data_IF_834494625013
#
_entry.id   IF_834494625013
#
_cell.length_a   1.000
_cell.length_b   1.000
_cell.length_c   1.000
_cell.angle_alpha   90.00
_cell.angle_beta   90.00
_cell.angle_gamma   90.00
#
_symmetry.space_group_name_H-M   'P 1'
#
loop_
_entity.id
_entity.type
_entity.pdbx_description
1 polymer ?
#
# COMPACT_ATOMS: atom_id res chain seq x y z
N UNK A 1 -49.92 92.87 -17.12
CA UNK A 1 -50.34 92.11 -16.07
C UNK A 1 -51.33 90.64 -16.74
N UNK A 2 -50.75 89.68 -17.67
CA UNK A 2 -51.59 88.95 -18.21
C UNK A 2 -50.37 87.26 -18.12
N UNK A 3 -50.82 85.84 -17.93
CA UNK A 3 -50.93 85.00 -17.81
C UNK A 3 -50.74 83.95 -19.39
N UNK A 4 -49.44 83.06 -18.92
CA UNK A 4 -49.91 81.98 -19.09
C UNK A 4 -49.59 81.00 -20.45
N UNK A 5 -49.14 79.70 -20.73
CA UNK A 5 -48.96 78.53 -21.10
C UNK A 5 -48.15 78.58 -22.47
N UNK A 6 -46.96 77.92 -22.87
CA UNK A 6 -46.56 77.05 -23.05
C UNK A 6 -47.03 76.17 -24.47
N UNK A 7 -46.56 75.96 -25.41
CA UNK A 7 -46.30 74.43 -25.48
C UNK A 7 -44.42 74.79 -26.32
N UNK A 8 -43.79 73.49 -27.31
CA UNK A 8 -43.03 72.32 -26.39
C UNK A 8 -42.25 71.74 -27.05
N UNK A 9 -40.79 71.45 -27.33
CA UNK A 9 -39.87 70.98 -27.98
C UNK A 9 -38.48 69.74 -27.16
N UNK A 10 -38.68 69.02 -27.50
CA UNK A 10 -37.92 68.41 -26.54
C UNK A 10 -36.23 68.05 -26.55
N UNK A 11 -35.45 68.36 -25.49
CA UNK A 11 -33.86 67.85 -25.99
C UNK A 11 -33.35 66.64 -25.67
N UNK A 12 -32.82 66.09 -26.55
CA UNK A 12 -32.14 64.46 -26.92
C UNK A 12 -31.30 64.20 -25.29
N UNK A 13 -31.41 63.25 -24.62
CA UNK A 13 -30.31 63.22 -23.75
C UNK A 13 -28.97 63.07 -24.29
N UNK A 14 -28.10 63.26 -23.33
CA UNK A 14 -26.25 63.09 -23.45
C UNK A 14 -25.90 61.93 -22.47
N UNK A 15 -25.65 60.77 -23.21
CA UNK A 15 -25.17 59.87 -22.59
C UNK A 15 -23.49 59.51 -21.84
N UNK A 16 -23.89 59.56 -20.76
CA UNK A 16 -22.69 59.78 -19.61
C UNK A 16 -21.36 58.66 -19.64
N UNK A 17 -20.15 59.36 -19.83
CA UNK A 17 -19.57 58.49 -19.67
C UNK A 17 -18.84 57.97 -18.53
N UNK A 18 -19.32 56.46 -18.51
CA UNK A 18 -18.73 55.49 -17.65
C UNK A 18 -17.44 55.13 -17.78
N UNK A 19 -16.82 55.49 -16.99
CA UNK A 19 -14.84 55.13 -16.58
C UNK A 19 -15.35 53.96 -15.85
N UNK A 20 -15.00 52.34 -16.84
CA UNK A 20 -14.82 51.36 -17.06
C UNK A 20 -13.49 51.31 -16.26
N UNK A 21 -13.38 51.34 -15.20
CA UNK A 21 -12.38 50.62 -14.30
C UNK A 21 -11.72 48.90 -14.90
N UNK A 22 -11.15 49.29 -15.75
CA UNK A 22 -10.49 47.68 -16.35
C UNK A 22 -9.70 46.82 -15.20
N UNK A 23 -9.94 46.48 -14.37
CA UNK A 23 -9.29 45.56 -13.40
C UNK A 23 -8.74 44.09 -14.42
N UNK A 24 -7.68 44.24 -14.57
CA UNK A 24 -6.97 43.62 -15.45
C UNK A 24 -6.25 42.25 -14.63
N UNK A 25 -7.57 41.43 -14.69
CA UNK A 25 -7.42 39.58 -13.66
C UNK A 25 -6.37 39.28 -14.34
N UNK A 26 -5.38 39.32 -13.62
CA UNK A 26 -3.97 38.81 -14.21
C UNK A 26 -3.93 37.59 -14.34
N UNK A 27 -3.60 37.02 -15.66
CA UNK A 27 -3.74 35.23 -15.73
C UNK A 27 -2.43 34.90 -14.87
N UNK A 28 -2.00 34.99 -14.28
CA UNK A 28 -0.96 34.44 -12.92
C UNK A 28 -1.92 33.92 -11.84
N UNK A 29 -3.03 34.20 -11.59
CA UNK A 29 -3.71 33.54 -10.46
C UNK A 29 -3.79 32.45 -10.70
N UNK A 30 -4.37 31.92 -11.95
CA UNK A 30 -4.92 30.62 -12.19
C UNK A 30 -3.96 29.92 -12.14
N UNK A 31 -2.65 30.15 -12.94
CA UNK A 31 -1.70 29.64 -13.61
C UNK A 31 -0.91 29.20 -11.95
N UNK A 32 -1.06 29.82 -10.94
CA UNK A 32 -0.37 29.70 -9.72
C UNK A 32 -1.02 28.58 -8.65
N UNK A 33 -2.39 28.84 -8.92
CA UNK A 33 -3.54 28.18 -8.53
C UNK A 33 -3.37 26.76 -9.15
N UNK A 34 -3.14 26.35 -10.34
CA UNK A 34 -3.10 25.24 -10.92
C UNK A 34 -1.26 24.66 -10.78
N UNK A 35 -0.75 25.08 -10.38
CA UNK A 35 0.77 25.13 -9.93
C UNK A 35 1.12 24.39 -8.15
N UNK A 36 -0.04 25.37 -7.36
CA UNK A 36 -0.71 24.69 -6.25
C UNK A 36 -0.98 23.42 -6.21
N UNK A 37 -1.71 23.26 -7.24
CA UNK A 37 -2.45 21.94 -7.31
C UNK A 37 -1.80 20.94 -7.87
N UNK A 38 -0.54 21.22 -8.59
CA UNK A 38 0.81 19.98 -8.93
C UNK A 38 1.80 19.83 -8.12
N UNK A 39 1.56 20.58 -6.94
CA UNK A 39 2.80 20.75 -5.88
C UNK A 39 2.60 19.14 -4.89
N UNK A 40 3.07 18.37 -4.62
CA UNK A 40 2.72 17.23 -3.84
C UNK A 40 2.61 17.78 -2.74
N UNK A 41 1.55 17.46 -1.61
CA UNK A 41 1.89 17.53 -0.48
C UNK A 41 2.85 16.93 0.12
N UNK A 42 3.31 17.83 1.67
CA UNK A 42 4.48 17.25 2.33
C UNK A 42 3.80 15.08 2.57
N UNK A 43 4.78 14.89 2.93
CA UNK A 43 5.18 13.47 3.45
C UNK A 43 3.99 13.32 4.45
N UNK A 44 2.52 12.21 4.74
CA UNK A 44 2.06 12.49 5.80
C UNK A 44 0.64 13.06 5.54
N UNK A 45 0.37 13.85 4.76
CA UNK A 45 -0.52 14.93 4.03
C UNK A 45 -1.50 14.30 3.49
N UNK A 46 -2.76 14.34 3.27
CA UNK A 46 -3.73 13.99 2.46
C UNK A 46 -3.30 14.00 1.01
N UNK A 47 -3.01 13.50 0.55
CA UNK A 47 -2.46 13.34 -1.24
C UNK A 47 -4.19 13.10 -1.88
N UNK A 48 -4.05 13.98 -2.95
CA UNK A 48 -5.57 13.86 -3.70
C UNK A 48 -4.65 12.60 -4.85
N UNK A 49 -5.89 11.41 -5.07
CA UNK A 49 -5.81 10.00 -5.83
C UNK A 49 -4.93 10.59 -7.32
N UNK A 50 -4.94 11.63 -7.78
CA UNK A 50 -4.11 11.22 -9.39
C UNK A 50 -2.93 12.37 -8.29
N UNK A 51 -2.43 13.13 -7.35
CA UNK A 51 -1.23 12.84 -7.34
C UNK A 51 -0.22 11.93 -6.35
N UNK A 52 -0.64 11.12 -5.76
CA UNK A 52 -0.59 10.05 -5.29
C UNK A 52 -0.14 9.29 -6.12
N UNK A 53 -1.08 8.60 -7.05
CA UNK A 53 -0.49 7.76 -8.50
C UNK A 53 0.58 7.84 -9.45
N UNK A 54 0.91 9.44 -9.12
CA UNK A 54 1.84 9.59 -10.11
C UNK A 54 2.86 10.31 -9.15
N UNK A 55 2.76 10.36 -7.73
CA UNK A 55 3.97 10.85 -7.26
C UNK A 55 5.09 9.63 -7.44
N UNK A 56 6.89 9.92 -7.29
CA UNK A 56 7.77 9.16 -7.47
C UNK A 56 7.77 8.00 -6.09
N UNK A 57 7.65 8.68 -4.96
CA UNK A 57 7.37 7.72 -3.99
C UNK A 57 6.64 6.64 -4.26
N UNK A 58 5.09 6.66 -4.84
CA UNK A 58 4.24 5.50 -4.90
C UNK A 58 5.04 4.80 -5.97
N UNK A 59 5.18 5.21 -7.22
CA UNK A 59 6.12 4.65 -8.32
C UNK A 59 7.06 4.11 -7.25
N UNK A 60 7.73 4.14 -6.71
CA UNK A 60 9.09 3.60 -6.40
C UNK A 60 8.39 2.52 -5.68
N UNK A 61 7.62 2.38 -4.86
CA UNK A 61 6.92 1.36 -3.93
C UNK A 61 6.02 0.47 -4.88
N UNK A 62 5.59 1.12 -5.79
CA UNK A 62 4.88 0.00 -7.00
C UNK A 62 5.84 -1.15 -7.35
N UNK A 63 6.56 -0.68 -8.31
CA UNK A 63 8.15 -0.98 -8.38
C UNK A 63 8.73 -2.04 -7.72
N UNK A 64 9.07 -1.44 -6.70
CA UNK A 64 9.61 -2.72 -5.36
C UNK A 64 8.70 -3.78 -5.31
N UNK A 65 7.33 -3.48 -5.17
CA UNK A 65 5.73 -4.30 -4.96
C UNK A 65 5.76 -5.18 -6.01
N UNK A 66 6.04 -5.17 -7.14
CA UNK A 66 5.90 -6.17 -8.38
C UNK A 66 6.94 -6.87 -8.05
N UNK A 67 8.34 -6.44 -7.96
CA UNK A 67 9.39 -7.42 -8.18
C UNK A 67 9.25 -8.29 -6.97
N UNK A 68 9.07 -7.76 -5.56
CA UNK A 68 8.70 -8.95 -4.17
C UNK A 68 7.77 -9.66 -4.27
N UNK A 69 6.23 -8.85 -4.39
CA UNK A 69 5.28 -10.03 -4.34
C UNK A 69 5.03 -10.30 -5.75
N UNK A 70 5.64 -10.16 -6.73
CA UNK A 70 5.52 -10.64 -8.01
C UNK A 70 6.48 -12.12 -8.01
N UNK A 71 7.33 -12.31 -7.44
CA UNK A 71 8.34 -13.12 -7.23
C UNK A 71 8.14 -14.40 -6.24
N UNK A 72 7.74 -13.52 -5.27
CA UNK A 72 7.59 -14.81 -3.63
C UNK A 72 6.04 -15.63 -4.65
N UNK A 73 5.57 -14.37 -5.36
CA UNK A 73 3.82 -15.37 -5.54
C UNK A 73 4.08 -16.33 -6.69
N UNK A 74 5.56 -16.11 -7.83
CA UNK A 74 5.26 -16.79 -8.90
C UNK A 74 6.32 -18.36 -8.18
N UNK A 75 7.01 -18.35 -6.79
CA UNK A 75 7.31 -19.13 -6.13
C UNK A 75 6.21 -19.88 -5.79
N UNK A 76 4.91 -19.36 -4.56
CA UNK A 76 3.41 -19.99 -4.38
C UNK A 76 3.16 -20.56 -5.46
N UNK A 77 2.79 -20.18 -6.46
CA UNK A 77 1.94 -20.83 -7.85
C UNK A 77 2.68 -22.01 -8.27
N UNK A 78 4.22 -21.67 -8.48
CA UNK A 78 4.51 -22.91 -8.68
C UNK A 78 5.19 -23.94 -8.16
N UNK A 79 5.04 -24.18 -6.90
CA UNK A 79 5.79 -24.98 -5.28
C UNK A 79 5.26 -26.00 -6.18
N UNK A 80 4.13 -26.88 -6.05
CA UNK A 80 3.75 -28.17 -6.95
C UNK A 80 4.58 -28.82 -7.89
N UNK A 81 4.98 -28.12 -8.80
CA UNK A 81 5.65 -28.36 -10.20
C UNK A 81 6.96 -28.25 -9.44
N UNK A 82 7.38 -27.14 -9.30
CA UNK A 82 9.02 -27.12 -8.03
C UNK A 82 9.33 -28.73 -7.89
N UNK A 83 8.46 -28.86 -6.91
CA UNK A 83 8.60 -30.01 -5.83
C UNK A 83 8.48 -31.09 -7.00
N UNK A 84 7.82 -31.31 -7.65
CA UNK A 84 7.80 -32.58 -8.74
C UNK A 84 9.12 -32.24 -9.51
N UNK A 85 9.35 -31.58 -9.85
CA UNK A 85 10.72 -31.50 -10.99
C UNK A 85 12.06 -31.50 -10.27
N UNK A 86 11.70 -31.66 -8.67
CA UNK A 86 12.91 -32.04 -7.89
C UNK A 86 12.92 -33.52 -7.23
N UNK A 87 11.90 -34.17 -7.60
CA UNK A 87 11.32 -35.71 -7.30
C UNK A 87 10.97 -35.57 -6.07
N UNK A 88 10.45 -34.72 -5.69
CA UNK A 88 9.99 -35.16 -4.01
C UNK A 88 8.04 -35.25 -4.68
N UNK A 89 8.25 -36.45 -2.70
CA UNK A 89 7.07 -36.91 -2.74
C UNK A 89 6.09 -36.19 -2.66
N UNK A 90 4.89 -36.41 -3.14
CA UNK A 90 3.38 -35.86 -2.69
C UNK A 90 3.12 -35.08 -1.39
N UNK A 91 3.27 -36.33 -0.52
CA UNK A 91 3.52 -35.39 0.90
C UNK A 91 4.16 -34.50 1.55
N UNK A 92 5.43 -34.47 0.87
CA UNK A 92 6.51 -33.49 1.24
C UNK A 92 6.05 -31.92 0.26
N UNK A 93 5.54 -32.40 -0.90
CA UNK A 93 4.99 -31.29 -1.29
C UNK A 93 3.56 -30.45 -0.92
N UNK A 94 2.72 -31.22 -0.03
CA UNK A 94 1.86 -30.83 0.50
C UNK A 94 2.03 -30.14 1.40
N UNK A 95 3.36 -31.03 2.02
CA UNK A 95 3.71 -30.08 3.56
C UNK A 95 4.31 -28.49 2.98
N UNK A 96 4.95 -28.53 1.81
CA UNK A 96 5.72 -27.07 1.67
C UNK A 96 4.49 -26.19 0.95
N UNK A 97 3.58 -26.79 0.49
CA UNK A 97 1.86 -25.59 0.49
C UNK A 97 1.43 -25.33 1.91
N UNK A 98 1.47 -26.11 2.81
CA UNK A 98 0.99 -26.13 4.19
C UNK A 98 1.73 -25.29 4.97
N UNK A 99 3.44 -25.03 4.90
CA UNK A 99 4.52 -24.33 5.94
C UNK A 99 4.46 -22.91 5.02
N UNK A 100 3.79 -22.64 3.61
CA UNK A 100 3.69 -21.80 2.96
C UNK A 100 2.81 -20.27 3.47
N UNK A 101 1.71 -21.16 3.94
CA UNK A 101 0.39 -20.63 4.58
C UNK A 101 0.87 -20.62 5.86
N UNK A 102 1.27 -21.22 6.72
CA UNK A 102 1.46 -21.04 8.19
C UNK A 102 1.75 -19.97 8.06
N UNK A 103 3.49 -20.05 7.19
CA UNK A 103 4.38 -18.41 7.48
C UNK A 103 4.10 -17.83 6.71
N UNK A 104 3.33 -17.34 5.70
CA UNK A 104 2.78 -16.35 5.34
C UNK A 104 1.74 -15.77 6.24
N UNK A 105 0.82 -16.81 7.39
CA UNK A 105 0.07 -16.00 8.59
C UNK A 105 1.18 -15.15 9.35
N UNK A 106 2.31 -15.66 9.73
CA UNK A 106 3.02 -15.27 10.37
C UNK A 106 3.91 -14.46 10.27
N UNK A 107 4.00 -13.94 8.97
CA UNK A 107 4.67 -12.95 8.66
C UNK A 107 4.11 -11.40 7.91
N UNK A 108 2.68 -11.70 8.45
CA UNK A 108 1.46 -10.74 8.32
C UNK A 108 1.44 -10.17 9.90
N UNK A 109 1.15 -11.21 10.56
CA UNK A 109 1.77 -11.04 12.01
C UNK A 109 2.68 -10.04 12.74
N UNK A 110 3.43 -10.67 12.11
CA UNK A 110 5.17 -10.38 12.36
C UNK A 110 5.56 -8.62 12.25
N UNK A 111 5.24 -8.80 10.94
CA UNK A 111 5.12 -7.63 10.21
C UNK A 111 4.84 -6.45 10.86
N UNK A 112 3.06 -7.07 10.78
CA UNK A 112 2.17 -5.62 11.33
C UNK A 112 2.72 -5.33 12.74
N UNK A 113 3.33 -6.40 13.71
CA UNK A 113 3.06 -5.67 14.91
C UNK A 113 4.55 -4.76 15.14
N UNK A 114 5.70 -6.29 14.62
CA UNK A 114 7.00 -5.21 14.98
C UNK A 114 7.06 -4.10 13.82
N UNK A 115 6.63 -3.78 12.80
CA UNK A 115 6.73 -2.44 12.58
C UNK A 115 6.19 -1.19 13.43
N UNK A 116 5.51 -1.19 13.81
CA UNK A 116 4.69 -0.79 14.75
C UNK A 116 6.12 -0.26 16.14
N UNK A 117 6.38 -1.12 16.62
CA UNK A 117 7.36 -1.62 17.40
C UNK A 117 8.54 -0.64 17.25
N UNK A 118 9.19 -1.22 15.91
CA UNK A 118 10.85 -0.58 15.47
C UNK A 118 10.08 1.15 15.02
N UNK A 119 8.96 1.25 14.83
CA UNK A 119 8.86 2.82 14.05
C UNK A 119 9.00 3.74 15.76
N UNK A 120 7.89 2.99 16.59
CA UNK A 120 7.84 4.08 17.61
C UNK A 120 9.26 3.89 18.89
N UNK A 121 9.93 2.86 18.79
CA UNK A 121 11.10 2.78 19.63
C UNK A 121 12.47 3.14 19.05
N UNK A 122 12.71 2.84 17.62
CA UNK A 122 13.84 3.22 17.13
C UNK A 122 13.71 3.89 16.00
N UNK A 123 12.60 4.72 15.58
CA UNK A 123 12.09 5.44 14.60
C UNK A 123 13.14 4.70 13.36
N UNK A 124 12.26 3.64 13.01
CA UNK A 124 13.13 2.38 11.69
C UNK A 124 12.28 2.42 10.78
N UNK A 125 12.95 2.88 9.27
CA UNK A 125 11.48 3.31 8.77
C UNK A 125 11.36 2.67 8.23
N UNK A 126 9.61 2.00 7.72
CA UNK A 126 8.94 1.20 7.10
C UNK A 126 9.39 0.60 6.00
N UNK A 127 10.00 1.40 4.82
CA UNK A 127 10.42 1.12 3.69
C UNK A 127 11.79 0.17 3.87
N UNK A 128 12.78 0.69 5.23
CA UNK A 128 13.85 -0.26 5.54
C UNK A 128 13.73 -2.10 5.65
N UNK A 129 12.44 -1.75 6.11
CA UNK A 129 11.98 -3.05 6.49
C UNK A 129 11.39 -3.89 5.52
N UNK A 130 11.01 -3.29 4.59
CA UNK A 130 10.47 -3.74 3.35
C UNK A 130 11.68 -4.42 2.86
N UNK A 131 12.60 -3.29 2.32
CA UNK A 131 13.73 -3.83 1.90
C UNK A 131 14.82 -5.35 2.50
N UNK A 132 14.51 -5.37 3.77
CA UNK A 132 15.06 -6.13 4.73
C UNK A 132 14.34 -7.58 4.12
N UNK A 133 12.81 -7.39 4.34
CA UNK A 133 12.20 -8.98 3.29
C UNK A 133 12.57 -9.07 2.11
N UNK A 134 12.77 -8.01 1.16
CA UNK A 134 12.90 -8.00 -0.21
C UNK A 134 14.39 -9.11 -0.16
N UNK A 135 15.43 -8.89 0.47
CA UNK A 135 16.86 -9.54 0.68
C UNK A 135 16.68 -10.93 1.40
N UNK A 136 16.06 -11.39 2.11
CA UNK A 136 15.27 -12.42 2.91
C UNK A 136 14.61 -13.38 1.98
N UNK A 137 13.65 -12.86 1.01
CA UNK A 137 13.20 -13.38 -0.37
C UNK A 137 14.19 -14.05 -1.15
N UNK A 138 15.32 -13.11 -1.48
CA UNK A 138 16.42 -13.86 -2.32
C UNK A 138 16.71 -15.40 -1.89
N UNK A 139 17.29 -15.02 -0.37
CA UNK A 139 17.55 -16.48 -0.04
C UNK A 139 16.51 -17.69 -0.54
N UNK A 140 15.18 -17.48 -0.03
CA UNK A 140 14.49 -18.22 -0.73
C UNK A 140 14.13 -18.71 -1.82
N UNK A 141 14.36 -17.43 -2.69
CA UNK A 141 14.46 -18.00 -4.54
C UNK A 141 15.71 -18.20 -5.10
N UNK A 142 17.61 -18.28 -3.96
CA UNK A 142 18.23 -18.90 -4.50
C UNK A 142 17.88 -20.59 -4.37
N UNK A 143 17.26 -20.64 -3.14
CA UNK A 143 17.45 -22.50 -2.41
C UNK A 143 16.49 -23.08 -3.29
N UNK A 144 15.58 -22.18 -4.11
CA UNK A 144 14.42 -22.92 -5.34
C UNK A 144 15.73 -23.19 -6.30
N UNK A 145 16.45 -22.25 -6.48
CA UNK A 145 17.38 -22.25 -7.60
C UNK A 145 18.77 -22.89 -7.59
N UNK A 146 18.57 -23.40 -6.84
CA UNK A 146 19.85 -24.42 -6.40
C UNK A 146 19.43 -25.77 -6.24
N UNK A 147 18.38 -25.92 -5.67
CA UNK A 147 17.83 -27.33 -5.40
C UNK A 147 18.31 -28.04 -5.02
N UNK A 148 19.13 -27.98 -3.96
CA UNK A 148 19.94 -28.59 -3.00
C UNK A 148 18.71 -29.74 -2.28
N UNK A 149 19.36 -30.67 -1.68
CA UNK A 149 18.65 -31.44 -0.74
C UNK A 149 17.54 -30.82 0.53
N UNK A 150 16.20 -31.19 0.69
CA UNK A 150 15.98 -30.16 1.33
C UNK A 150 15.72 -28.75 1.26
N UNK A 151 16.20 -28.33 0.77
CA UNK A 151 15.93 -26.70 0.34
C UNK A 151 14.75 -26.00 0.21
N UNK A 152 13.58 -27.14 -0.06
CA UNK A 152 12.29 -26.85 -0.30
C UNK A 152 11.24 -26.49 1.03
N UNK A 153 12.05 -27.59 2.18
CA UNK A 153 11.34 -26.99 3.76
C UNK A 153 11.77 -25.38 3.90
N UNK A 154 13.27 -25.20 3.69
CA UNK A 154 13.42 -23.91 4.26
C UNK A 154 13.09 -22.95 3.37
N UNK A 155 13.49 -22.85 2.16
CA UNK A 155 12.61 -21.95 1.00
C UNK A 155 11.05 -22.30 1.24
N UNK A 156 9.89 -23.12 1.16
CA UNK A 156 8.81 -22.95 1.67
C UNK A 156 8.70 -21.66 2.75
N UNK A 157 9.34 -21.67 4.15
CA UNK A 157 9.36 -20.73 5.27
C UNK A 157 9.50 -19.77 4.89
N UNK A 158 11.09 -19.47 4.02
CA UNK A 158 11.38 -18.22 3.99
C UNK A 158 10.06 -17.40 3.01
N UNK A 159 9.45 -17.94 1.88
CA UNK A 159 9.04 -17.33 0.93
C UNK A 159 7.70 -17.32 1.56
N UNK A 160 7.13 -17.79 2.26
CA UNK A 160 5.67 -17.77 3.01
C UNK A 160 6.10 -16.47 3.86
N UNK A 161 7.21 -16.02 4.48
CA UNK A 161 7.34 -15.21 5.74
C UNK A 161 7.16 -14.13 5.00
N UNK A 162 8.00 -14.13 3.89
CA UNK A 162 8.32 -13.00 3.35
C UNK A 162 7.13 -12.24 2.67
N UNK A 163 6.33 -13.25 1.93
CA UNK A 163 4.94 -12.73 0.98
C UNK A 163 3.90 -12.30 2.01
N UNK A 164 3.93 -12.72 3.18
CA UNK A 164 2.60 -12.47 4.47
C UNK A 164 3.46 -11.14 4.91
N UNK A 165 4.85 -10.67 4.71
CA UNK A 165 5.19 -9.27 5.49
C UNK A 165 5.48 -8.34 4.62
N UNK A 166 5.70 -8.63 3.32
CA UNK A 166 5.27 -7.54 2.46
C UNK A 166 3.46 -6.64 2.01
N UNK A 167 2.69 -7.33 2.96
CA UNK A 167 1.33 -6.22 2.88
C UNK A 167 0.91 -5.58 3.94
N UNK A 168 1.31 -6.33 5.21
CA UNK A 168 0.90 -5.16 6.06
C UNK A 168 2.40 -4.05 6.34
N UNK A 169 3.48 -4.14 5.32
CA UNK A 169 4.11 -3.29 4.98
C UNK A 169 3.73 -2.45 4.04
N UNK A 170 3.75 -2.71 3.04
CA UNK A 170 2.74 -2.06 2.20
C UNK A 170 1.29 -1.04 2.50
N UNK A 171 0.94 -1.83 2.88
CA UNK A 171 -0.32 -0.86 3.95
C UNK A 171 -0.17 0.25 4.57
N UNK A 172 0.83 -0.21 5.72
CA UNK A 172 1.41 0.70 6.63
C UNK A 172 2.20 2.26 5.72
N UNK A 173 2.75 2.26 5.01
CA UNK A 173 3.93 3.00 4.10
C UNK A 173 2.91 3.58 3.32
N UNK A 174 1.41 2.99 2.57
CA UNK A 174 1.04 4.03 1.78
C UNK A 174 0.57 4.71 2.79
N UNK A 175 -0.23 4.32 4.05
CA UNK A 175 -0.99 5.08 5.26
C UNK A 175 -0.16 6.17 5.63
N UNK A 176 1.31 6.01 5.86
CA UNK A 176 1.97 6.90 6.33
C UNK A 176 2.29 8.21 5.43
N UNK A 177 2.68 7.78 3.94
CA UNK A 177 3.23 8.49 3.27
C UNK A 177 2.15 9.28 2.20
N UNK A 178 0.52 8.82 2.28
CA UNK A 178 -0.18 9.55 1.21
C UNK A 178 -1.17 10.49 1.87
N UNK A 179 -1.40 9.83 3.04
CA UNK A 179 -2.63 9.97 4.23
C UNK A 179 -3.56 9.00 3.95
N UNK A 180 -4.54 9.26 4.75
CA UNK A 180 -5.85 8.26 4.96
C UNK A 180 -7.54 8.66 4.56
N UNK A 181 -7.36 9.99 3.72
CA UNK A 181 -8.39 10.34 2.90
C UNK A 181 -8.64 9.52 1.54
N UNK A 182 -7.86 8.81 1.33
CA UNK A 182 -8.22 8.04 -0.34
C UNK A 182 -7.04 6.89 0.05
N UNK A 183 -7.25 6.92 1.10
CA UNK A 183 -6.42 5.46 1.47
C UNK A 183 -6.76 4.02 0.96
N UNK A 184 -7.99 3.66 0.88
CA UNK A 184 -8.79 2.35 0.22
C UNK A 184 -8.29 2.86 -1.34
N UNK A 185 -8.14 3.82 -2.09
CA UNK A 185 -7.96 3.56 -3.71
C UNK A 185 -6.38 3.61 -3.92
N UNK A 186 -5.69 3.93 -3.13
CA UNK A 186 -4.03 4.02 -3.08
C UNK A 186 -3.62 2.55 -2.66
N UNK A 187 -3.71 2.15 -1.88
CA UNK A 187 -3.63 0.43 -1.62
C UNK A 187 -3.81 -0.53 -2.22
N UNK A 188 -5.45 -0.23 -2.74
CA UNK A 188 -5.95 -1.20 -4.22
C UNK A 188 -4.81 -1.10 -5.37
N UNK A 189 -4.55 -0.11 -5.61
CA UNK A 189 -3.73 0.48 -6.78
C UNK A 189 -2.59 0.06 -6.20
N UNK A 190 -2.04 -0.25 -5.65
CA UNK A 190 -0.64 -0.63 -5.06
C UNK A 190 -1.09 -2.48 -4.95
N UNK A 191 -2.27 -2.91 -4.49
CA UNK A 191 -2.01 -4.11 -4.70
C UNK A 191 -2.54 -4.68 -6.00
N UNK A 192 -2.34 -4.00 -7.40
CA UNK A 192 -2.70 -4.09 -8.49
C UNK A 192 -1.12 -4.53 -9.40
N UNK A 193 0.41 -4.33 -8.04
CA UNK A 193 1.37 -4.93 -8.37
C UNK A 193 1.51 -6.33 -8.68
N UNK A 194 0.85 -6.78 -7.91
CA UNK A 194 0.86 -8.40 -7.73
C UNK A 194 0.41 -8.97 -9.10
N UNK A 195 -1.13 -8.75 -9.93
CA UNK A 195 -1.32 -9.38 -10.98
C UNK A 195 -0.03 -9.26 -12.30
N UNK A 196 0.55 -7.76 -12.13
CA UNK A 196 1.64 -7.64 -13.26
C UNK A 196 2.80 -8.01 -12.73
N UNK A 197 3.04 -8.20 -11.21
CA UNK A 197 3.92 -9.01 -11.18
C UNK A 197 3.86 -10.61 -11.71
N UNK A 198 3.04 -11.06 -11.31
CA UNK A 198 2.55 -12.37 -11.70
C UNK A 198 2.88 -13.04 -13.11
N UNK A 199 2.32 -12.03 -13.90
CA UNK A 199 2.03 -12.20 -15.12
C UNK A 199 3.77 -11.92 -15.85
N UNK A 200 4.17 -10.98 -15.49
CA UNK A 200 5.57 -10.91 -15.96
C UNK A 200 6.63 -11.66 -15.05
N UNK A 201 6.93 -12.41 -14.18
CA UNK A 201 7.44 -13.19 -13.40
C UNK A 201 7.46 -14.72 -13.47
N UNK A 202 5.88 -14.77 -13.31
CA UNK A 202 5.29 -16.14 -12.84
C UNK A 202 5.03 -16.86 -14.91
N UNK A 203 3.84 -16.14 -15.35
CA UNK A 203 3.82 -16.36 -16.53
C UNK A 203 5.01 -16.30 -17.81
N UNK A 204 5.66 -15.17 -18.14
CA UNK A 204 6.35 -14.76 -18.89
C UNK A 204 7.71 -15.48 -18.70
N UNK A 205 8.09 -15.44 -17.33
CA UNK A 205 9.50 -15.55 -17.24
C UNK A 205 9.41 -17.16 -16.45
N UNK A 206 8.45 -17.52 -15.48
CA UNK A 206 8.62 -18.87 -15.22
C UNK A 206 8.21 -19.99 -15.66
N UNK A 207 7.02 -19.75 -16.40
CA UNK A 207 6.55 -21.15 -17.34
C UNK A 207 7.08 -20.84 -19.13
N UNK A 208 7.75 -19.84 -19.40
CA UNK A 208 8.14 -19.89 -20.35
C UNK A 208 9.39 -20.64 -20.77
N UNK A 209 10.39 -19.93 -19.25
CA UNK A 209 11.56 -20.84 -19.18
C UNK A 209 11.71 -22.59 -18.98
N UNK A 210 10.35 -23.24 -18.09
CA UNK A 210 9.92 -24.32 -17.74
C UNK A 210 9.71 -25.14 -19.00
N UNK A 211 8.88 -24.67 -19.92
CA UNK A 211 8.52 -25.48 -20.98
C UNK A 211 9.40 -24.84 -22.05
N UNK A 212 10.26 -24.19 -22.41
CA UNK A 212 11.35 -24.51 -23.10
C UNK A 212 12.32 -25.68 -22.72
N UNK A 213 12.82 -25.61 -20.99
CA UNK A 213 13.74 -26.62 -20.75
C UNK A 213 12.36 -28.25 -20.81
N UNK A 214 11.30 -28.54 -20.76
CA UNK A 214 11.07 -29.50 -20.61
C UNK A 214 9.93 -29.66 -21.73
N UNK A 215 10.38 -29.34 -23.16
CA UNK A 215 10.94 -29.50 -24.10
C UNK A 215 11.78 -30.07 -24.38
N UNK A 216 13.34 -29.76 -24.34
CA UNK A 216 14.68 -29.69 -24.93
C UNK A 216 14.78 -31.51 -23.55
N UNK A 217 14.48 -31.63 -22.95
CA UNK A 217 14.45 -32.51 -22.13
C UNK A 217 14.02 -33.76 -22.54
N UNK A 218 12.49 -33.50 -23.71
CA UNK A 218 11.80 -34.52 -23.90
C UNK A 218 12.30 -34.75 -25.95
N UNK A 219 13.01 -33.88 -26.57
CA UNK A 219 13.59 -33.83 -27.39
C UNK A 219 13.94 -35.11 -27.33
N UNK A 220 13.99 -36.09 -28.64
CA UNK A 220 14.45 -37.59 -29.08
C UNK A 220 13.82 -38.40 -28.04
N UNK A 221 12.93 -38.60 -27.23
CA UNK A 221 12.01 -39.82 -26.65
C UNK A 221 10.97 -40.00 -27.74
N UNK A 222 10.97 -41.54 -27.83
CA UNK A 222 10.17 -41.79 -28.70
C UNK A 222 8.36 -41.50 -27.94
N UNK A 223 7.83 -41.07 -29.22
CA UNK A 223 6.40 -40.71 -28.86
C UNK A 223 5.37 -41.34 -27.83
N UNK A 224 6.12 -43.29 -28.15
CA UNK A 224 5.26 -44.02 -27.27
C UNK A 224 5.21 -44.14 -25.93
N UNK A 225 5.65 -43.26 -24.67
CA UNK A 225 5.90 -43.04 -23.46
C UNK A 225 4.96 -41.67 -23.30
N UNK A 226 4.85 -40.97 -24.66
CA UNK A 226 4.26 -39.96 -24.31
C UNK A 226 2.16 -40.41 -23.91
N UNK A 227 2.00 -40.53 -23.33
CA UNK A 227 0.40 -40.87 -23.01
C UNK A 227 -0.55 -39.55 -23.06
N UNK A 228 -1.02 -39.35 -24.49
CA UNK A 228 -1.64 -38.87 -24.54
C UNK A 228 -2.24 -37.86 -23.80
N UNK A 229 -1.86 -36.72 -23.12
CA UNK A 229 -2.67 -36.12 -22.19
C UNK A 229 -1.74 -35.72 -20.52
N UNK A 230 -0.33 -36.03 -20.73
CA UNK A 230 0.74 -35.68 -19.53
C UNK A 230 1.31 -34.97 -20.68
N UNK A 231 1.09 -33.95 -19.43
CA UNK A 231 1.96 -32.21 -19.55
C UNK A 231 3.69 -32.89 -20.14
N UNK A 232 4.18 -31.68 -20.49
CA UNK A 232 5.68 -32.14 -20.62
C UNK A 232 6.21 -31.59 -19.30
N UNK A 233 6.50 -32.65 -18.78
CA UNK A 233 7.17 -33.03 -17.75
C UNK A 233 8.77 -32.82 -17.62
N UNK A 234 9.27 -31.66 -16.56
CA UNK A 234 10.93 -31.41 -16.61
C UNK A 234 11.24 -31.94 -15.48
N UNK A 235 12.37 -32.58 -15.66
CA UNK A 235 12.95 -33.17 -14.34
C UNK A 235 14.26 -31.99 -14.05
N UNK A 236 14.48 -32.31 -12.58
CA UNK A 236 16.10 -31.47 -12.16
C UNK A 236 15.51 -30.26 -11.69
N UNK A 237 16.79 -29.56 -10.98
CA UNK A 237 16.62 -28.08 -10.87
C UNK A 237 16.91 -27.25 -11.69
N UNK A 238 17.17 -27.79 -13.05
CA UNK A 238 17.25 -26.88 -14.27
C UNK A 238 16.18 -25.97 -14.60
N UNK A 239 14.98 -26.81 -14.32
CA UNK A 239 13.90 -26.73 -14.82
C UNK A 239 13.31 -25.40 -14.44
N UNK A 240 13.62 -24.95 -13.33
CA UNK A 240 12.83 -23.57 -12.35
C UNK A 240 14.47 -22.79 -12.40
N UNK A 241 16.13 -23.40 -12.05
CA UNK A 241 17.29 -22.99 -12.17
C UNK A 241 17.32 -21.06 -12.69
N UNK A 242 16.91 -20.74 -14.18
CA UNK A 242 17.16 -19.67 -14.97
C UNK A 242 16.25 -18.60 -13.98
N UNK A 243 15.00 -19.30 -14.15
CA UNK A 243 13.94 -18.27 -14.02
C UNK A 243 13.73 -17.40 -12.15
N UNK A 244 14.13 -18.34 -11.54
CA UNK A 244 14.70 -18.38 -10.29
C UNK A 244 15.91 -17.53 -10.13
N UNK A 245 16.84 -17.54 -10.87
CA UNK A 245 17.76 -16.47 -10.82
C UNK A 245 17.49 -15.18 -11.43
N UNK A 246 16.63 -15.09 -12.71
CA UNK A 246 15.89 -14.21 -12.57
C UNK A 246 14.43 -13.48 -12.14
N UNK A 247 13.66 -13.95 -11.37
CA UNK A 247 13.81 -13.36 -10.32
C UNK A 247 14.33 -13.02 -9.19
N UNK A 248 15.56 -13.89 -8.84
CA UNK A 248 16.38 -12.98 -7.52
C UNK A 248 17.17 -11.88 -8.04
N UNK A 249 17.39 -11.68 -9.18
CA UNK A 249 17.59 -9.99 -9.53
C UNK A 249 17.02 -9.58 -9.88
N UNK A 250 15.27 -9.60 -10.14
CA UNK A 250 14.52 -8.36 -10.37
C UNK A 250 14.06 -8.36 -8.66
N UNK A 251 14.04 -8.93 -7.84
CA UNK A 251 13.98 -8.80 -5.92
C UNK A 251 15.21 -8.22 -5.74
N UNK A 252 16.52 -8.32 -6.20
CA UNK A 252 17.12 -7.43 -6.15
C UNK A 252 17.19 -5.89 -6.47
N UNK A 253 17.18 -5.96 -7.86
CA UNK A 253 16.30 -4.55 -8.21
C UNK A 253 15.65 -3.79 -7.33
N UNK A 254 14.78 -4.32 -7.05
CA UNK A 254 13.62 -4.65 -6.07
C UNK A 254 14.12 -3.71 -4.65
N UNK A 255 15.13 -4.08 -4.40
CA UNK A 255 15.59 -3.90 -2.62
C UNK A 255 16.26 -2.78 -3.30
N UNK A 256 17.01 -2.49 -3.87
CA UNK A 256 17.45 -1.35 -4.67
C UNK A 256 16.76 0.30 -4.78
N UNK A 257 15.65 -0.27 -5.16
CA UNK A 257 14.95 1.02 -5.79
C UNK A 257 14.27 1.39 -4.43
N UNK A 258 13.86 0.14 -3.77
CA UNK A 258 12.93 0.04 -2.51
C UNK A 258 14.03 1.56 -1.43
N UNK A 259 15.57 0.68 -1.61
CA UNK A 259 16.22 1.50 -0.73
C UNK A 259 16.29 3.51 -1.07
N UNK A 260 15.85 3.24 -2.27
CA UNK A 260 15.79 5.22 -2.44
C UNK A 260 14.59 5.14 -2.20
N UNK A 261 13.22 4.53 -1.75
CA UNK A 261 12.44 5.14 -0.88
C UNK A 261 13.02 5.63 0.34
N UNK A 262 13.66 4.90 1.20
CA UNK A 262 14.28 4.89 2.18
C UNK A 262 15.18 6.17 2.48
N UNK A 263 15.81 5.98 1.57
CA UNK A 263 16.60 7.90 1.39
C UNK A 263 15.49 8.67 1.68
N UNK A 264 14.42 8.82 0.13
CA UNK A 264 13.99 10.06 0.24
C UNK A 264 12.74 10.48 1.43
N UNK A 265 12.29 9.15 2.14
CA UNK A 265 11.60 8.87 3.48
C UNK A 265 12.04 9.56 4.67
N UNK A 266 13.63 9.72 5.01
CA UNK A 266 14.08 9.35 5.87
C UNK A 266 14.18 11.09 7.08
N UNK A 267 14.02 11.72 6.35
CA UNK A 267 13.80 13.30 6.67
C UNK A 267 12.34 12.50 7.59
N UNK A 268 11.11 12.13 6.93
CA UNK A 268 9.84 11.84 7.14
C UNK A 268 9.98 10.71 9.04
N UNK A 269 10.84 9.98 8.39
CA UNK A 269 10.83 8.71 9.54
C UNK A 269 11.38 9.38 10.98
N UNK A 270 11.92 10.07 10.87
CA UNK A 270 13.17 10.41 11.44
C UNK A 270 12.30 11.80 12.46
N UNK A 271 11.02 12.36 12.16
CA UNK A 271 10.30 12.92 12.37
C UNK A 271 9.09 12.33 14.05
N UNK A 272 8.27 13.04 14.34
CA UNK A 272 7.73 12.75 15.40
C UNK A 272 6.39 12.20 14.00
N UNK A 273 6.14 10.90 13.93
CA UNK A 273 4.67 11.02 13.14
C UNK A 273 3.57 10.75 14.06
N UNK A 274 4.08 10.19 15.33
CA UNK A 274 2.35 10.56 15.62
C UNK A 274 2.25 11.79 16.47
N UNK A 275 3.24 12.94 16.60
CA UNK A 275 2.92 13.74 17.73
C UNK A 275 1.80 14.61 16.67
N UNK A 276 0.96 14.43 15.68
CA UNK A 276 -0.08 14.92 14.85
C UNK A 276 -1.18 14.45 15.53
N UNK A 277 -1.24 13.36 15.37
CA UNK A 277 -2.68 12.30 16.09
C UNK A 277 -2.29 12.55 17.86
N UNK A 278 -1.63 12.71 18.30
CA UNK A 278 -1.66 12.82 19.95
C UNK A 278 -1.81 14.53 20.02
N UNK A 279 -1.61 15.34 18.93
CA UNK A 279 -2.14 16.86 19.53
C UNK A 279 -3.36 16.76 18.93
N UNK A 280 -4.19 16.37 18.03
CA UNK A 280 -5.35 16.19 17.98
C UNK A 280 -6.00 15.64 18.70
N UNK A 281 -5.98 14.34 19.51
CA UNK A 281 -6.41 13.51 20.72
C UNK A 281 -6.36 14.62 21.52
N UNK A 282 -5.32 14.94 22.03
CA UNK A 282 -5.19 16.11 23.34
C UNK A 282 -6.25 17.47 22.98
N UNK A 283 -6.58 17.79 21.93
CA UNK A 283 -6.93 19.13 21.60
C UNK A 283 -8.20 18.57 21.70
N UNK A 284 -8.80 17.64 21.41
CA UNK A 284 -9.86 16.61 21.58
C UNK A 284 -10.85 16.85 22.88
N UNK A 285 -9.57 16.11 23.53
CA UNK A 285 -9.83 15.67 25.06
C UNK A 285 -10.13 17.27 25.88
N UNK A 286 -8.93 18.54 25.36
CA UNK A 286 -9.45 19.79 26.15
C UNK A 286 -10.70 20.45 25.60
N UNK A 287 -11.40 20.16 24.26
CA UNK A 287 -12.49 21.14 24.00
C UNK A 287 -13.58 19.85 24.44
N UNK A 288 -14.01 19.12 25.07
CA UNK A 288 -14.68 18.03 25.41
C UNK A 288 -14.98 18.39 27.07
N UNK A 289 -13.44 18.76 27.65
CA UNK A 289 -13.47 19.10 29.06
C UNK A 289 -13.97 20.44 29.05
N UNK A 290 -13.91 22.08 27.79
CA UNK A 290 -14.44 23.16 28.15
C UNK A 290 -16.10 22.94 28.01
N UNK A 291 -16.47 21.75 27.66
CA UNK A 291 -17.88 21.94 27.08
C UNK A 291 -18.57 21.30 28.60
N UNK A 292 -17.56 20.64 30.04
CA UNK A 292 -18.27 20.08 31.02
C UNK A 292 -19.62 21.31 31.23
N UNK A 293 -20.29 20.46 31.28
CA UNK A 293 -21.64 21.51 32.08
C UNK A 293 -21.72 21.66 33.78
N UNK A 294 -21.52 22.92 34.17
CA UNK A 294 -21.52 23.50 35.50
C UNK A 294 -21.97 22.68 36.38
N UNK A 295 -21.00 22.42 37.76
CA UNK A 295 -21.48 21.38 38.65
C UNK A 295 -22.97 21.77 39.20
N UNK A 296 -23.84 20.88 39.35
CA UNK A 296 -25.24 21.26 40.00
C UNK A 296 -24.86 21.29 41.37
N UNK A 297 -25.44 22.57 41.95
CA UNK A 297 -25.42 23.28 43.39
C UNK A 297 -26.46 21.82 43.95
N UNK A 298 -26.16 20.92 45.11
CA UNK A 298 -26.76 20.32 45.80
C UNK A 298 -27.46 21.34 46.62
N UNK A 299 -29.26 21.17 46.02
CA UNK A 299 -30.07 21.64 46.83
C UNK A 299 -29.95 20.81 48.58
N UNK A 300 -29.86 21.76 49.63
CA UNK A 300 -30.11 21.21 50.77
C UNK A 300 -31.31 20.14 51.33
N UNK A 301 -31.02 19.56 52.22
CA UNK A 301 -32.26 18.87 52.83
C UNK A 301 -32.85 19.74 53.60
N UNK A 302 -34.77 20.05 53.10
CA UNK A 302 -35.75 20.34 53.95
C UNK A 302 -37.10 19.39 53.49
N UNK A 303 -37.19 18.23 54.02
CA UNK A 303 -38.44 17.18 53.77
C UNK A 303 -38.64 16.69 54.95
N UNK A 304 -38.55 16.70 55.97
CA UNK A 304 -38.52 16.10 57.40
C UNK A 304 -39.87 16.88 58.66
N UNK A 305 -41.16 16.75 58.03
CA UNK A 305 -42.22 16.96 58.50
C UNK A 305 -43.19 17.23 57.67
N UNK A 306 -44.21 15.96 57.69
CA UNK A 306 -45.28 15.90 57.02
C UNK A 306 -46.02 14.47 56.95
N UNK A 307 -46.17 13.62 58.00
CA UNK A 307 -46.60 12.35 57.97
C UNK A 307 -47.40 12.39 59.04
N UNK A 308 -47.86 12.86 59.67
CA UNK A 308 -49.26 12.24 61.07
C UNK A 308 -50.52 13.25 60.12
N UNK A 309 -51.50 12.49 59.76
CA UNK A 309 -52.73 12.91 60.35
C UNK A 309 -53.95 12.03 58.97
N UNK A 310 -54.65 10.88 60.21
CA UNK A 310 -55.89 10.05 59.48
C UNK A 310 -56.05 9.24 58.56
N UNK A 311 -56.47 8.11 58.84
CA UNK A 311 -57.27 6.92 58.68
C UNK A 311 -58.26 7.01 59.47
N UNK A 312 -59.07 7.36 59.49
CA UNK A 312 -60.58 6.76 60.70
C UNK A 312 -61.64 6.72 59.55
N UNK A 313 -62.57 5.42 59.99
CA UNK A 313 -63.32 4.77 59.32
C UNK A 313 -63.20 3.80 58.31
#
# INVERSE_FOLDING_TARGET
MVAIMVDRETPKPTLSTIEVEEKSKEPRSVLRRLGDTVRPPALGEDYSILQALVSIDMLILFFATICGVGGTLTAIDNMGQIGESLGYPSKSINTFVSLISIWNAMGRIASGFLSEVFLAKYKFPRPLMLTAILLLACAGHLLIAFGVPNSLYVASVIIGFCFGAQWPLLFAIISELFGLKYYSTLYNFGGVASPIGSYILNVKAAGHLYDKEAKRQNLGKPEKTSSRGKDLTCMGAKCFQLSFLIITAATVVGAVVSLLLVFRTREFYKGDIYAKFRNTANNTDTAVEEEAPPPVLAAGDKDRQRTKINTGN
#
